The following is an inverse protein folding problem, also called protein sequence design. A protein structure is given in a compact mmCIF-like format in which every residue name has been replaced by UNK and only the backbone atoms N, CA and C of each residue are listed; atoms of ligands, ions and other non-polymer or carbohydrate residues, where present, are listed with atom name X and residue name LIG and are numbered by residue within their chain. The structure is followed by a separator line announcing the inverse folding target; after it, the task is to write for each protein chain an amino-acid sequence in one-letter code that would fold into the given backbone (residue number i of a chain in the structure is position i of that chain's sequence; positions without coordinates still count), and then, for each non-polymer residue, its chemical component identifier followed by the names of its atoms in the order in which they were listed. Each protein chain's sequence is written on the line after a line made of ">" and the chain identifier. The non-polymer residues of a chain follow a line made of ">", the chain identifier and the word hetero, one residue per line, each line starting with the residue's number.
data_IF_086950252061
#
_entry.id   IF_086950252061
#
_cell.length_a   1.000
_cell.length_b   1.000
_cell.length_c   1.000
_cell.angle_alpha   90.00
_cell.angle_beta   90.00
_cell.angle_gamma   90.00
#
_symmetry.space_group_name_H-M   'P 1'
#
loop_
_entity.id
_entity.type
_entity.pdbx_description
1 polymer ?
#
# COMPACT_ATOMS: atom_id res chain seq x y z
N UNK A 1 6.47 -7.78 -26.67
CA UNK A 1 7.20 -7.68 -25.60
C UNK A 1 7.57 -8.41 -24.34
N UNK A 2 6.81 -9.42 -24.01
CA UNK A 2 6.98 -9.90 -23.48
C UNK A 2 8.58 -10.64 -22.77
N UNK A 3 8.98 -10.81 -24.08
CA UNK A 3 10.67 -10.79 -24.21
C UNK A 3 11.07 -10.04 -23.08
N UNK A 4 10.80 -8.54 -23.86
CA UNK A 4 11.81 -7.40 -23.07
C UNK A 4 11.35 -7.38 -21.49
N UNK A 5 10.06 -7.87 -21.36
CA UNK A 5 9.66 -8.00 -19.54
C UNK A 5 10.23 -9.44 -19.31
N UNK A 6 10.78 -10.01 -19.60
CA UNK A 6 11.31 -11.28 -18.45
C UNK A 6 13.25 -11.25 -18.90
N UNK A 7 13.53 -11.21 -19.80
CA UNK A 7 14.70 -10.74 -20.22
C UNK A 7 15.52 -9.88 -19.33
N UNK A 8 14.84 -8.60 -19.09
CA UNK A 8 14.99 -7.29 -18.34
C UNK A 8 14.95 -8.05 -16.69
N UNK A 9 14.02 -8.82 -16.31
CA UNK A 9 14.00 -9.12 -15.03
C UNK A 9 14.47 -10.35 -14.55
N UNK A 10 14.73 -10.99 -15.26
CA UNK A 10 15.50 -12.39 -15.20
C UNK A 10 17.31 -11.84 -15.22
N UNK A 11 18.03 -10.62 -15.92
CA UNK A 11 19.17 -9.96 -15.91
C UNK A 11 19.36 -9.58 -14.65
N UNK A 12 18.15 -8.53 -14.29
CA UNK A 12 18.10 -7.97 -12.45
C UNK A 12 18.37 -8.61 -11.87
N UNK A 13 17.74 -9.92 -11.68
CA UNK A 13 17.53 -11.10 -10.36
C UNK A 13 19.05 -11.67 -11.01
N UNK A 14 20.13 -11.85 -11.75
CA UNK A 14 21.19 -12.45 -11.70
C UNK A 14 21.89 -11.48 -11.27
N UNK A 15 21.73 -10.38 -11.44
CA UNK A 15 22.48 -9.11 -11.27
C UNK A 15 22.51 -9.02 -9.19
N UNK A 16 21.64 -10.00 -8.80
CA UNK A 16 21.00 -9.54 -7.33
C UNK A 16 20.62 -8.67 -6.58
N UNK A 17 20.15 -7.66 -7.91
CA UNK A 17 18.53 -6.67 -7.67
C UNK A 17 17.64 -7.07 -6.62
N UNK A 18 17.44 -6.40 -5.92
CA UNK A 18 16.25 -6.73 -4.99
C UNK A 18 14.84 -6.75 -6.04
N UNK A 19 14.28 -8.13 -5.79
CA UNK A 19 13.06 -8.56 -6.46
C UNK A 19 12.05 -7.59 -6.58
N UNK A 20 11.84 -6.49 -5.71
CA UNK A 20 10.84 -5.21 -6.13
C UNK A 20 11.51 -4.22 -6.83
N UNK A 21 12.90 -3.67 -7.08
CA UNK A 21 13.42 -3.25 -8.16
C UNK A 21 13.23 -4.04 -9.91
N UNK A 22 13.32 -4.70 -9.19
CA UNK A 22 13.53 -5.48 -10.58
C UNK A 22 12.57 -5.69 -11.23
N UNK A 23 11.63 -6.28 -10.99
CA UNK A 23 9.76 -5.80 -11.31
C UNK A 23 9.35 -4.77 -11.88
N UNK A 24 9.78 -3.53 -10.78
CA UNK A 24 9.48 -2.09 -11.53
C UNK A 24 9.78 -1.91 -12.59
N UNK A 25 11.67 -1.80 -12.60
CA UNK A 25 12.22 -1.59 -13.91
C UNK A 25 12.13 -2.19 -14.96
N UNK A 26 11.81 -3.67 -14.84
CA UNK A 26 10.77 -4.31 -16.21
C UNK A 26 9.86 -3.84 -16.60
N UNK A 27 8.86 -3.61 -15.85
CA UNK A 27 7.80 -3.27 -16.27
C UNK A 27 7.86 -1.82 -16.50
N UNK A 28 8.52 -1.04 -16.25
CA UNK A 28 8.35 0.36 -17.35
C UNK A 28 9.14 0.25 -18.63
N UNK A 29 9.84 -0.20 -18.46
CA UNK A 29 11.00 -0.58 -19.76
C UNK A 29 10.08 -0.93 -20.81
N UNK A 30 9.40 -2.22 -20.44
CA UNK A 30 8.40 -2.79 -21.21
C UNK A 30 7.06 -2.07 -21.80
N UNK A 31 7.04 -1.00 -20.63
CA UNK A 31 5.68 -0.15 -21.51
C UNK A 31 6.26 1.28 -22.20
N UNK A 32 7.21 1.70 -22.08
CA UNK A 32 8.11 2.71 -22.66
C UNK A 32 8.40 2.06 -23.85
N UNK A 33 8.68 0.96 -24.55
CA UNK A 33 8.95 0.08 -25.89
C UNK A 33 7.91 -0.21 -26.66
N UNK A 34 6.74 0.01 -25.29
CA UNK A 34 5.14 -0.50 -26.36
C UNK A 34 4.30 0.38 -27.06
N UNK A 35 4.03 0.34 -28.17
CA UNK A 35 3.05 1.37 -28.64
C UNK A 35 1.84 1.43 -27.96
N UNK A 36 1.90 0.89 -26.84
CA UNK A 36 0.99 1.44 -25.22
C UNK A 36 1.98 2.93 -24.88
N UNK A 37 2.58 3.45 -25.22
CA UNK A 37 3.32 4.35 -24.46
C UNK A 37 1.76 5.21 -23.94
N UNK A 38 0.63 5.70 -24.29
CA UNK A 38 -0.89 6.08 -23.82
C UNK A 38 -0.48 5.21 -22.67
N UNK A 39 -0.23 4.14 -22.16
CA UNK A 39 -0.91 3.44 -21.01
C UNK A 39 -0.01 3.38 -19.91
N UNK A 40 0.77 4.30 -20.31
CA UNK A 40 2.47 4.88 -19.15
C UNK A 40 1.34 5.80 -18.04
N UNK A 41 0.00 5.79 -18.11
CA UNK A 41 -1.13 6.92 -17.29
C UNK A 41 -1.49 5.66 -16.27
N UNK A 42 -1.44 4.21 -16.47
CA UNK A 42 -1.81 3.29 -15.39
C UNK A 42 -1.41 3.28 -14.41
N UNK A 43 0.52 3.32 -14.77
CA UNK A 43 1.32 3.44 -13.30
C UNK A 43 0.56 4.15 -12.41
N UNK A 44 0.66 5.30 -12.37
CA UNK A 44 0.46 6.55 -11.68
C UNK A 44 -1.12 6.34 -11.44
N UNK A 45 -2.23 5.83 -12.08
CA UNK A 45 -3.65 5.43 -11.72
C UNK A 45 -3.34 4.54 -10.37
N UNK A 46 -2.29 2.71 -10.37
CA UNK A 46 -2.79 1.78 -9.74
C UNK A 46 -1.74 2.15 -8.87
N UNK A 47 -0.51 3.12 -8.90
CA UNK A 47 -0.29 3.65 -7.27
C UNK A 47 -1.07 4.41 -6.18
N UNK A 48 -2.27 5.34 -7.26
CA UNK A 48 -3.16 6.16 -6.41
C UNK A 48 -4.05 5.20 -5.59
N UNK A 49 -4.54 4.51 -6.74
CA UNK A 49 -5.62 3.04 -5.97
C UNK A 49 -4.86 2.13 -4.80
N UNK A 50 -3.46 1.70 -4.73
CA UNK A 50 -2.89 1.30 -3.72
C UNK A 50 -2.82 2.13 -2.69
N UNK A 51 -3.08 3.76 -2.61
CA UNK A 51 -3.04 4.51 -1.64
C UNK A 51 -4.19 4.62 -1.15
N UNK A 52 -4.82 4.86 -1.98
CA UNK A 52 -7.12 4.93 -1.84
C UNK A 52 -7.60 3.57 -1.42
N UNK A 53 -6.35 2.81 -0.43
CA UNK A 53 -7.31 1.83 0.09
C UNK A 53 -7.67 1.93 1.45
N UNK A 54 -8.97 1.04 1.49
CA UNK A 54 -10.06 1.30 2.80
C UNK A 54 -8.86 0.94 3.89
N UNK A 55 -8.35 0.36 3.52
CA UNK A 55 -7.05 0.14 5.04
C UNK A 55 -6.16 1.25 5.37
N UNK A 56 -5.81 1.59 4.32
CA UNK A 56 -5.29 3.06 5.06
C UNK A 56 -6.21 4.30 5.56
N UNK A 57 -7.43 4.72 5.05
CA UNK A 57 -8.09 5.52 5.38
C UNK A 57 -8.72 5.06 6.91
N UNK A 58 -8.78 3.58 7.04
CA UNK A 58 -9.07 2.75 8.47
C UNK A 58 -8.37 3.35 9.77
N UNK A 59 -6.88 3.42 9.62
CA UNK A 59 -5.76 4.13 10.83
C UNK A 59 -6.07 5.82 11.12
N UNK A 60 -6.85 6.68 9.92
CA UNK A 60 -7.10 7.78 10.64
C UNK A 60 -8.04 7.83 11.65
N UNK A 61 -9.52 7.12 10.72
CA UNK A 61 -10.49 6.56 12.02
C UNK A 61 -10.50 5.98 13.48
N UNK A 62 -9.48 4.76 13.05
CA UNK A 62 -9.22 4.53 14.32
C UNK A 62 -8.89 5.25 15.25
N UNK A 63 -7.45 6.17 14.71
CA UNK A 63 -7.04 7.71 15.43
C UNK A 63 -8.19 8.27 16.02
N UNK A 64 -9.22 8.80 15.20
CA UNK A 64 -10.21 9.58 16.02
C UNK A 64 -11.26 9.22 16.61
N UNK A 65 -11.57 7.89 16.47
CA UNK A 65 -12.45 7.22 17.25
C UNK A 65 -11.68 7.19 18.65
N UNK A 66 -10.32 6.69 18.42
CA UNK A 66 -9.68 7.00 19.93
C UNK A 66 -9.75 8.57 20.44
N UNK A 67 -9.44 9.01 20.01
CA UNK A 67 -9.48 11.03 20.51
C UNK A 67 -10.92 11.15 20.32
N UNK A 68 -11.63 10.48 19.83
CA UNK A 68 -13.29 10.60 20.46
C UNK A 68 -13.60 10.20 21.84
N UNK A 69 -13.27 8.83 22.03
CA UNK A 69 -13.69 8.19 23.33
C UNK A 69 -12.94 8.44 24.18
N UNK A 70 -11.56 8.97 24.15
CA UNK A 70 -10.49 10.14 25.56
C UNK A 70 -11.71 11.32 25.30
N UNK A 71 -11.56 12.09 24.59
CA UNK A 71 -12.80 13.41 24.63
C UNK A 71 -13.85 12.87 25.60
N UNK A 72 -14.80 12.34 25.26
CA UNK A 72 -15.92 11.52 25.69
C UNK A 72 -15.62 11.19 26.90
N UNK A 73 -14.72 10.97 27.61
CA UNK A 73 -14.98 10.07 28.91
C UNK A 73 -15.18 8.46 28.64
N UNK A 74 -15.19 8.33 27.80
CA UNK A 74 -15.57 6.46 27.07
C UNK A 74 -15.45 5.65 27.81
N UNK A 75 -13.56 6.18 27.26
CA UNK A 75 -12.23 5.22 27.68
C UNK A 75 -12.45 4.91 29.37
N UNK A 76 -12.75 6.12 30.11
CA UNK A 76 -12.67 5.84 31.48
C UNK A 76 -13.80 5.08 31.81
N UNK A 77 -15.23 5.20 31.48
CA UNK A 77 -16.37 4.65 31.57
C UNK A 77 -16.10 3.23 31.53
N UNK A 78 -15.55 2.66 30.51
CA UNK A 78 -15.09 1.26 30.20
C UNK A 78 -13.86 0.44 30.95
N UNK A 79 -13.02 1.27 31.47
CA UNK A 79 -12.26 0.70 32.69
C UNK A 79 -12.97 0.66 33.59
N UNK A 80 -13.56 1.27 34.18
CA UNK A 80 -14.38 1.29 35.36
C UNK A 80 -15.73 0.64 35.75
N UNK A 81 -15.84 -0.07 34.66
CA UNK A 81 -16.79 -0.88 34.29
C UNK A 81 -16.17 -2.84 34.63
N UNK A 82 -15.00 -2.55 33.72
CA UNK A 82 -14.06 -3.76 33.81
C UNK A 82 -13.44 -3.81 35.47
N UNK A 83 -13.26 -2.78 36.15
CA UNK A 83 -12.49 -3.05 37.36
C UNK A 83 -13.65 -3.28 38.46
N UNK A 84 -15.01 -2.55 38.11
CA UNK A 84 -16.01 -3.14 38.95
C UNK A 84 -16.48 -4.46 38.49
N UNK A 85 -16.10 -5.52 37.47
CA UNK A 85 -16.73 -6.74 37.20
C UNK A 85 -14.98 -7.70 38.00
N UNK A 86 -14.03 -7.17 38.23
CA UNK A 86 -12.76 -7.54 38.50
C UNK A 86 -12.71 -7.44 40.19
N UNK A 87 -12.67 -6.45 40.83
CA UNK A 87 -12.28 -5.85 41.91
C UNK A 87 -11.74 -4.35 41.68
#
# INVERSE_FOLDING_TARGET
>A
MAWILFGTFITLILLRVPISIAIGTATVLTFLTSDFSSALQIIPQQMLEGVNKASLTAVPFFIMAGNLMNATGVTERIFAFANALVG
#
